data_IF_920876784702
#
_entry.id   IF_920876784702
#
_cell.length_a   1.000
_cell.length_b   1.000
_cell.length_c   1.000
_cell.angle_alpha   90.00
_cell.angle_beta   90.00
_cell.angle_gamma   90.00
#
_symmetry.space_group_name_H-M   'P 1'
#
loop_
_entity.id
_entity.type
_entity.pdbx_description
1 polymer ?
#
# COMPACT_ATOMS: atom_id res chain seq x y z
N UNK A 1 -14.92 14.71 -18.22
CA UNK A 1 -14.33 13.63 -17.87
C UNK A 1 -14.95 13.91 -16.00
N UNK A 2 -13.99 14.58 -15.15
CA UNK A 2 -14.69 15.15 -13.92
C UNK A 2 -15.65 15.61 -13.68
N UNK A 3 -16.67 16.33 -14.27
CA UNK A 3 -17.61 16.76 -14.44
C UNK A 3 -19.00 15.75 -14.43
N UNK A 4 -18.51 14.98 -15.49
CA UNK A 4 -19.75 13.38 -15.61
C UNK A 4 -19.45 12.85 -14.66
N UNK A 5 -17.94 12.72 -13.92
CA UNK A 5 -18.02 11.63 -12.74
C UNK A 5 -19.12 12.38 -11.62
N UNK A 6 -18.72 13.68 -10.86
CA UNK A 6 -19.27 14.20 -10.10
C UNK A 6 -21.22 14.12 -10.59
N UNK A 7 -21.47 14.10 -11.47
CA UNK A 7 -23.10 14.30 -12.28
C UNK A 7 -23.43 12.64 -11.82
N UNK A 8 -22.98 12.00 -11.87
CA UNK A 8 -22.85 10.56 -11.62
C UNK A 8 -23.23 10.20 -10.30
N UNK A 9 -22.26 10.87 -9.58
CA UNK A 9 -21.81 10.72 -7.83
C UNK A 9 -23.16 11.23 -7.48
N UNK A 10 -23.34 12.34 -7.69
CA UNK A 10 -24.52 13.06 -7.20
C UNK A 10 -25.85 12.41 -7.63
N UNK A 11 -26.19 11.41 -8.71
CA UNK A 11 -27.43 10.78 -9.14
C UNK A 11 -27.39 9.69 -7.82
N UNK A 12 -26.42 8.89 -7.43
CA UNK A 12 -26.12 7.92 -6.74
C UNK A 12 -26.46 7.82 -5.35
N UNK A 13 -26.36 9.66 -4.96
CA UNK A 13 -26.72 10.09 -3.66
C UNK A 13 -28.07 9.75 -2.79
N UNK A 14 -28.11 7.95 -2.21
CA UNK A 14 -29.72 7.97 -1.86
C UNK A 14 -29.01 8.25 -0.34
N UNK A 15 -30.20 9.16 0.60
CA UNK A 15 -30.35 9.54 1.81
C UNK A 15 -29.73 8.77 2.86
N UNK A 16 -29.94 7.19 2.28
CA UNK A 16 -29.68 6.25 3.56
C UNK A 16 -28.63 5.33 3.48
N UNK A 17 -27.81 5.45 2.49
CA UNK A 17 -26.56 4.75 1.87
C UNK A 17 -25.52 4.70 3.31
N UNK A 18 -25.12 3.32 3.40
CA UNK A 18 -24.17 2.89 4.52
C UNK A 18 -22.69 3.50 3.93
N UNK A 19 -21.31 3.65 4.42
CA UNK A 19 -20.23 3.61 4.54
C UNK A 19 -19.74 2.86 3.01
N UNK A 20 -20.16 1.59 3.03
CA UNK A 20 -19.36 0.25 2.69
C UNK A 20 -20.82 0.19 1.51
N UNK A 21 -22.10 0.43 1.58
CA UNK A 21 -22.76 0.83 0.59
C UNK A 21 -22.27 1.36 -0.69
N UNK A 22 -22.26 3.05 -0.40
CA UNK A 22 -21.64 3.63 -1.17
C UNK A 22 -19.91 3.07 -1.26
N UNK A 23 -19.36 2.51 -0.92
CA UNK A 23 -17.66 2.10 -1.55
C UNK A 23 -18.42 1.43 -2.58
N UNK A 24 -18.94 0.34 -2.30
CA UNK A 24 -19.58 -0.88 -3.04
C UNK A 24 -20.32 -0.07 -4.63
N UNK A 25 -20.74 0.92 -4.55
CA UNK A 25 -20.94 2.17 -5.80
C UNK A 25 -19.89 2.56 -6.66
N UNK A 26 -19.33 3.14 -5.66
CA UNK A 26 -18.09 3.56 -6.16
C UNK A 26 -17.24 2.40 -6.90
N UNK A 27 -17.26 1.34 -6.55
CA UNK A 27 -16.48 0.12 -6.79
C UNK A 27 -16.52 -0.33 -8.19
N UNK A 28 -18.42 -0.95 -8.53
CA UNK A 28 -18.99 -1.50 -9.35
C UNK A 28 -19.15 -0.25 -10.34
N UNK A 29 -19.83 1.35 -10.10
CA UNK A 29 -19.96 2.57 -11.52
C UNK A 29 -18.73 3.23 -11.65
N UNK A 30 -18.47 3.84 -10.60
CA UNK A 30 -17.61 4.52 -10.87
C UNK A 30 -16.26 4.61 -11.11
N UNK A 31 -15.22 3.51 -10.73
CA UNK A 31 -13.91 2.99 -11.42
C UNK A 31 -13.98 2.39 -12.53
N UNK A 32 -14.87 1.65 -12.84
CA UNK A 32 -14.77 0.81 -13.99
C UNK A 32 -14.95 1.64 -15.37
N UNK A 33 -15.81 3.04 -15.35
CA UNK A 33 -15.64 3.75 -16.45
C UNK A 33 -14.47 4.37 -16.25
N UNK A 34 -13.70 5.07 -15.10
CA UNK A 34 -12.46 5.44 -14.91
C UNK A 34 -10.93 4.96 -15.52
N UNK A 35 -11.18 3.20 -14.90
CA UNK A 35 -10.42 2.45 -15.57
C UNK A 35 -10.83 2.40 -17.20
N UNK A 36 -11.51 2.48 -17.68
CA UNK A 36 -12.03 2.06 -18.99
C UNK A 36 -11.02 3.40 -19.74
N UNK A 37 -11.03 4.62 -19.83
CA UNK A 37 -10.90 6.11 -20.15
C UNK A 37 -8.84 5.44 -19.71
N UNK A 38 -8.66 4.77 -19.01
CA UNK A 38 -7.23 5.04 -18.79
C UNK A 38 -6.20 3.98 -19.27
N UNK A 39 -7.05 2.48 -19.98
CA UNK A 39 -6.07 1.97 -20.45
C UNK A 39 -6.19 2.25 -22.10
N UNK A 40 -6.42 3.46 -22.51
CA UNK A 40 -6.36 4.39 -23.54
C UNK A 40 -5.59 5.43 -23.54
N UNK A 41 -5.72 6.37 -22.22
CA UNK A 41 -4.93 7.73 -22.26
C UNK A 41 -4.22 7.71 -20.38
N UNK A 42 -3.52 8.60 -20.42
CA UNK A 42 -3.07 8.30 -19.08
C UNK A 42 -3.57 9.83 -18.26
N UNK A 43 -4.52 9.50 -17.24
CA UNK A 43 -4.97 10.94 -16.93
C UNK A 43 -4.02 11.98 -15.84
N UNK A 44 -3.80 12.97 -16.12
CA UNK A 44 -2.87 14.01 -15.28
C UNK A 44 -3.55 13.49 -14.14
N UNK A 45 -2.31 13.72 -13.26
CA UNK A 45 -2.78 13.43 -12.02
C UNK A 45 -3.70 14.57 -11.10
N UNK A 46 -3.36 15.52 -11.84
CA UNK A 46 -4.86 16.91 -10.80
C UNK A 46 -6.03 16.35 -11.03
N UNK A 47 -5.98 15.67 -12.49
CA UNK A 47 -7.72 15.03 -12.27
C UNK A 47 -7.99 13.98 -11.24
N UNK A 48 -6.90 12.96 -11.46
CA UNK A 48 -6.84 11.93 -10.43
C UNK A 48 -7.43 12.56 -8.92
N UNK A 49 -6.60 13.43 -8.66
CA UNK A 49 -6.61 13.90 -7.45
C UNK A 49 -8.30 14.32 -7.19
N UNK A 50 -8.66 14.90 -8.03
CA UNK A 50 -10.05 15.67 -8.34
C UNK A 50 -11.00 14.93 -7.77
N UNK A 51 -10.98 13.82 -8.54
CA UNK A 51 -11.94 12.59 -8.71
C UNK A 51 -11.75 11.77 -7.30
N UNK A 52 -10.29 11.33 -6.87
CA UNK A 52 -10.16 11.28 -5.79
C UNK A 52 -11.13 11.57 -4.36
N UNK A 53 -10.58 12.90 -4.86
CA UNK A 53 -11.27 14.45 -3.67
C UNK A 53 -13.40 13.99 -3.57
N UNK A 54 -13.84 13.83 -4.80
CA UNK A 54 -14.75 13.83 -4.91
C UNK A 54 -15.53 12.38 -4.55
N UNK A 55 -15.16 11.22 -4.76
CA UNK A 55 -15.46 9.73 -4.07
C UNK A 55 -14.91 9.86 -2.94
N UNK A 56 -14.41 10.65 -2.31
CA UNK A 56 -14.02 10.52 -0.79
C UNK A 56 -15.23 11.48 0.18
N UNK A 57 -15.65 12.39 -0.80
CA UNK A 57 -17.14 13.14 0.04
C UNK A 57 -17.78 12.45 -0.54
N UNK A 58 -18.16 11.75 -1.13
CA UNK A 58 -19.21 10.87 -1.13
C UNK A 58 -19.71 10.14 -0.52
N UNK A 59 -18.32 9.27 -0.10
CA UNK A 59 -18.33 7.84 0.67
C UNK A 59 -18.59 8.44 2.28
N UNK A 60 -17.69 9.39 2.37
CA UNK A 60 -18.10 10.18 3.75
C UNK A 60 -19.73 10.85 4.18
N UNK A 61 -20.52 10.81 2.99
CA UNK A 61 -21.40 11.55 2.61
C UNK A 61 -21.30 13.05 3.54
N UNK A 62 -20.11 13.57 3.40
CA UNK A 62 -20.28 15.06 3.23
C UNK A 62 -19.60 15.27 4.93
N UNK A 63 -19.63 14.09 5.78
CA UNK A 63 -18.86 14.30 7.24
C UNK A 63 -16.98 14.20 7.11
N UNK A 64 -16.81 14.94 8.76
CA UNK A 64 -15.25 15.28 8.51
C UNK A 64 -14.93 13.52 8.00
N UNK A 65 -13.35 13.41 7.50
CA UNK A 65 -13.08 12.91 7.28
C UNK A 65 -11.70 11.99 8.19
N UNK A 66 -12.29 11.56 9.24
CA UNK A 66 -11.61 10.80 10.54
C UNK A 66 -10.86 9.45 10.08
N UNK A 67 -10.85 9.06 8.94
CA UNK A 67 -10.39 8.13 8.09
C UNK A 67 -9.56 7.89 7.38
N UNK A 68 -8.02 7.53 7.69
CA UNK A 68 -7.04 7.35 6.65
C UNK A 68 -6.81 7.00 5.25
N UNK A 69 -7.06 7.06 3.99
CA UNK A 69 -7.12 6.65 2.43
C UNK A 69 -6.37 5.53 2.95
N UNK A 70 -5.21 5.23 3.25
CA UNK A 70 -4.79 3.94 2.90
C UNK A 70 -5.55 2.87 3.78
N UNK A 71 -6.14 2.88 5.05
CA UNK A 71 -7.40 1.92 5.78
C UNK A 71 -8.23 1.69 4.89
N UNK A 72 -8.76 2.76 4.31
CA UNK A 72 -10.14 2.51 3.51
C UNK A 72 -9.99 1.37 1.90
N UNK A 73 -8.60 1.56 1.94
CA UNK A 73 -8.74 0.57 0.75
C UNK A 73 -8.47 -0.37 0.89
N UNK A 74 -8.12 -0.91 2.26
CA UNK A 74 -8.09 -2.35 2.71
C UNK A 74 -8.99 -2.89 3.06
N UNK A 75 -8.88 -4.61 3.05
CA UNK A 75 -10.08 -5.45 2.78
C UNK A 75 -11.16 -5.19 4.30
N UNK A 76 -12.06 -5.38 3.91
CA UNK A 76 -13.29 -5.27 4.81
C UNK A 76 -13.34 -6.44 6.45
N UNK A 77 -12.18 -7.03 5.68
CA UNK A 77 -11.24 -8.25 6.78
C UNK A 77 -10.40 -8.13 7.50
N UNK A 78 -9.51 -7.00 6.79
CA UNK A 78 -8.68 -6.26 7.64
C UNK A 78 -8.80 -5.06 8.20
N UNK A 79 -10.41 -4.54 8.62
CA UNK A 79 -10.92 -3.14 9.15
C UNK A 79 -10.73 -2.22 8.05
N UNK A 80 -10.57 -2.63 6.66
CA UNK A 80 -10.88 -1.44 5.52
C UNK A 80 -12.67 -1.43 4.91
N UNK A 81 -12.82 -0.73 3.87
CA UNK A 81 -13.95 -0.35 3.33
C UNK A 81 -13.80 -1.02 2.12
N UNK A 82 -12.66 -2.11 1.90
CA UNK A 82 -12.57 -2.41 0.29
C UNK A 82 -12.31 -0.89 -0.90
N UNK A 83 -12.38 0.10 -0.50
CA UNK A 83 -12.63 0.77 -1.94
C UNK A 83 -11.40 1.01 -2.94
N UNK A 84 -11.84 0.93 -3.78
CA UNK A 84 -10.33 0.48 -4.63
C UNK A 84 -9.53 2.00 -5.07
N UNK A 85 -8.51 2.02 -5.10
CA UNK A 85 -7.54 3.09 -5.39
C UNK A 85 -7.43 3.12 -6.80
N UNK A 86 -7.70 4.12 -7.40
CA UNK A 86 -7.58 4.50 -8.91
C UNK A 86 -6.21 4.50 -9.48
N UNK A 87 -5.38 5.20 -8.41
CA UNK A 87 -3.47 5.63 -9.29
C UNK A 87 -3.55 4.08 -8.65
N UNK A 88 -3.54 3.16 -7.83
CA UNK A 88 -3.09 2.09 -8.26
C UNK A 88 -3.53 0.99 -8.86
N UNK A 89 -4.74 1.06 -9.15
CA UNK A 89 -5.91 0.41 -10.29
C UNK A 89 -5.10 0.73 -11.47
N UNK A 90 -4.44 1.86 -11.53
CA UNK A 90 -4.20 2.16 -13.22
C UNK A 90 -2.40 1.94 -13.34
N UNK A 91 -2.04 1.93 -12.06
CA UNK A 91 0.04 1.18 -11.92
C UNK A 91 -0.46 0.26 -12.89
N UNK A 92 -1.38 -0.85 -12.05
CA UNK A 92 -1.94 -2.51 -11.81
C UNK A 92 -1.88 -2.24 -13.44
N UNK A 93 -2.80 -1.52 -14.36
CA UNK A 93 -3.03 -2.02 -15.72
C UNK A 93 -2.03 -1.57 -16.36
N UNK A 94 -0.98 -0.57 -15.84
CA UNK A 94 0.04 -0.15 -17.28
C UNK A 94 1.17 -1.76 -17.06
N UNK A 95 1.07 -2.52 -15.85
CA UNK A 95 1.97 -3.80 -16.23
C UNK A 95 0.59 -4.96 -16.66
N UNK A 96 -0.10 -4.94 -16.94
CA UNK A 96 -1.01 -5.59 -18.01
C UNK A 96 -0.47 -6.08 -19.62
N UNK A 97 0.19 -5.25 -20.51
CA UNK A 97 0.94 -5.36 -21.59
C UNK A 97 1.46 -6.60 -21.60
N UNK A 98 2.53 -7.03 -20.89
CA UNK A 98 3.83 -7.89 -20.53
C UNK A 98 3.09 -9.39 -20.31
N UNK A 99 1.84 -9.14 -19.97
CA UNK A 99 1.71 -11.15 -20.02
C UNK A 99 1.91 -11.92 -21.17
N UNK A 100 2.80 -12.83 -20.59
CA UNK A 100 2.81 -13.87 -21.89
C UNK A 100 1.47 -14.60 -21.89
N UNK A 101 0.33 -14.83 -22.86
CA UNK A 101 -0.53 -15.40 -23.13
C UNK A 101 0.01 -16.96 -23.51
N UNK A 102 0.57 -17.65 -22.99
CA UNK A 102 0.66 -18.78 -23.53
C UNK A 102 0.33 -19.65 -24.33
N UNK A 103 -1.43 -19.52 -25.05
CA UNK A 103 -1.95 -19.92 -25.58
C UNK A 103 -2.98 -18.94 -26.72
N UNK A 104 -2.31 -17.45 -27.37
CA UNK A 104 -2.61 -16.86 -28.55
C UNK A 104 -1.73 -16.22 -28.51
N UNK A 105 -0.76 -16.29 -30.25
CA UNK A 105 0.14 -15.41 -30.60
C UNK A 105 -0.37 -14.62 -30.94
N UNK A 106 -1.75 -13.76 -31.01
CA UNK A 106 -2.22 -13.18 -32.37
C UNK A 106 -2.39 -11.59 -31.57
N UNK A 107 -3.22 -11.11 -30.41
CA UNK A 107 -3.55 -10.19 -29.82
C UNK A 107 -3.37 -10.00 -28.24
N UNK A 108 -2.25 -9.07 -28.15
CA UNK A 108 -3.05 -8.06 -27.20
C UNK A 108 -1.75 -7.03 -27.24
N UNK A 109 -0.92 -6.70 -27.34
CA UNK A 109 0.30 -5.93 -27.15
C UNK A 109 1.61 -5.96 -27.95
N UNK A 110 1.22 -6.49 -29.38
CA UNK A 110 2.35 -6.17 -30.89
C UNK A 110 2.69 -4.45 -30.48
N UNK A 111 2.55 -3.61 -29.97
CA UNK A 111 3.14 -1.90 -29.77
C UNK A 111 3.82 -2.17 -28.64
N UNK A 112 3.29 -2.90 -27.27
CA UNK A 112 3.89 -2.59 -26.30
C UNK A 112 5.32 -3.57 -26.30
N UNK A 113 5.06 -4.82 -27.04
CA UNK A 113 6.45 -5.41 -26.96
C UNK A 113 7.44 -4.28 -28.04
N UNK A 114 7.03 -4.11 -29.26
CA UNK A 114 7.54 -3.35 -29.83
C UNK A 114 8.30 -2.33 -29.56
N UNK A 115 7.77 -1.05 -28.26
CA UNK A 115 8.22 -0.62 -28.03
C UNK A 115 9.10 -0.78 -26.70
N UNK A 116 8.66 -1.60 -26.19
CA UNK A 116 9.56 -2.18 -24.60
C UNK A 116 10.38 -3.14 -24.77
N UNK A 117 10.28 -4.19 -25.81
CA UNK A 117 10.61 -5.66 -25.50
C UNK A 117 12.15 -5.24 -25.48
N UNK A 118 12.76 -5.16 -26.26
CA UNK A 118 14.11 -4.61 -25.67
C UNK A 118 15.05 -4.11 -24.17
N UNK A 119 13.83 -3.60 -23.47
CA UNK A 119 14.23 -2.90 -22.64
C UNK A 119 14.36 -3.66 -21.58
N UNK A 120 12.92 -5.09 -21.72
CA UNK A 120 12.50 -6.08 -20.77
C UNK A 120 12.89 -7.43 -20.77
N UNK A 121 14.48 -7.05 -21.31
CA UNK A 121 14.74 -8.38 -22.27
C UNK A 121 14.91 -9.44 -21.24
N UNK A 122 15.76 -8.99 -19.95
CA UNK A 122 15.69 -9.86 -18.55
C UNK A 122 14.44 -10.89 -18.01
N UNK A 123 13.00 -10.04 -18.95
CA UNK A 123 12.06 -9.84 -17.79
C UNK A 123 10.66 -11.13 -18.87
N UNK A 124 10.99 -10.67 -20.05
CA UNK A 124 10.54 -11.08 -21.47
C UNK A 124 10.99 -12.10 -22.45
N UNK A 125 11.31 -12.96 -22.97
CA UNK A 125 11.90 -13.84 -23.99
C UNK A 125 12.02 -12.60 -25.32
N UNK A 126 12.78 -12.49 -25.90
CA UNK A 126 12.63 -11.68 -27.26
C UNK A 126 12.87 -12.96 -28.23
N UNK A 127 11.80 -12.27 -29.00
CA UNK A 127 11.60 -12.75 -30.95
C UNK A 127 12.05 -12.21 -31.38
N UNK A 128 12.68 -12.73 -32.30
CA UNK A 128 13.39 -11.86 -33.66
C UNK A 128 12.43 -11.74 -35.16
N UNK A 129 10.80 -12.26 -34.18
CA UNK A 129 10.14 -12.54 -35.40
C UNK A 129 9.20 -10.82 -35.82
N UNK A 130 9.85 -10.28 -34.56
CA UNK A 130 8.57 -8.75 -34.05
C UNK A 130 10.24 -7.87 -34.36
N UNK A 131 9.90 -6.61 -35.06
CA UNK A 131 10.50 -5.52 -34.71
C UNK A 131 10.47 -4.76 -33.50
N UNK A 132 11.49 -3.96 -33.46
CA UNK A 132 11.83 -3.44 -31.91
C UNK A 132 12.19 -2.00 -32.16
N UNK A 133 11.69 -1.21 -31.12
CA UNK A 133 11.73 0.28 -31.03
C UNK A 133 12.97 0.68 -30.97
N UNK A 134 13.76 1.52 -31.87
CA UNK A 134 15.54 1.95 -31.17
C UNK A 134 15.60 3.34 -30.33
N UNK A 135 13.98 4.47 -31.03
CA UNK A 135 14.12 5.85 -30.95
C UNK A 135 13.74 6.04 -29.05
N UNK A 136 13.77 7.47 -29.08
CA UNK A 136 12.83 7.58 -27.82
C UNK A 136 11.53 7.01 -27.24
N UNK A 137 11.54 6.47 -26.24
CA UNK A 137 10.30 6.26 -26.12
C UNK A 137 9.32 6.81 -25.42
N UNK A 138 7.88 6.95 -26.15
CA UNK A 138 6.84 7.67 -26.03
C UNK A 138 6.31 8.10 -24.48
N UNK A 139 5.95 8.90 -24.02
CA UNK A 139 5.98 9.18 -22.31
C UNK A 139 5.25 8.20 -21.78
N UNK A 140 4.23 7.47 -22.04
CA UNK A 140 3.18 6.34 -21.68
C UNK A 140 3.93 4.96 -21.60
N UNK A 141 5.05 4.69 -22.66
CA UNK A 141 5.98 3.39 -22.16
C UNK A 141 7.16 4.12 -20.95
N UNK A 142 7.36 5.06 -21.21
CA UNK A 142 8.51 5.07 -20.32
C UNK A 142 8.05 5.33 -18.78
N UNK A 143 6.01 5.94 -18.72
CA UNK A 143 5.62 5.28 -16.88
C UNK A 143 5.18 3.50 -17.48
N UNK A 144 4.72 3.08 -17.70
CA UNK A 144 4.67 1.44 -17.73
C UNK A 144 6.36 1.02 -17.21
N UNK A 145 7.51 0.92 -18.13
CA UNK A 145 8.70 0.91 -17.51
C UNK A 145 9.50 1.23 -16.27
N UNK A 146 8.89 2.35 -15.45
CA UNK A 146 8.98 2.59 -13.92
C UNK A 146 7.72 2.36 -13.41
N UNK A 147 6.82 1.87 -14.06
CA UNK A 147 5.69 0.70 -13.14
C UNK A 147 6.39 -0.47 -12.91
N UNK A 148 6.85 -1.23 -13.87
CA UNK A 148 7.33 -2.78 -13.72
C UNK A 148 8.67 -2.32 -12.75
N UNK A 149 9.07 -1.54 -12.68
CA UNK A 149 10.36 -0.96 -11.97
C UNK A 149 10.16 -1.52 -10.02
N UNK A 150 10.95 -2.86 -10.06
CA UNK A 150 10.59 -3.07 -8.08
C UNK A 150 9.68 -3.85 -8.07
N UNK A 151 8.70 -4.23 -9.15
CA UNK A 151 7.89 -5.64 -9.19
C UNK A 151 8.22 -6.50 -10.25
N UNK A 152 9.17 -6.68 -10.44
CA UNK A 152 9.62 -7.61 -11.74
C UNK A 152 8.96 -9.09 -11.54
N UNK A 153 8.63 -9.75 -9.99
CA UNK A 153 8.42 -10.89 -10.47
C UNK A 153 6.63 -11.38 -10.54
N UNK A 154 6.45 -9.94 -10.96
CA UNK A 154 4.05 -9.62 -10.79
C UNK A 154 4.19 -9.46 -12.30
N UNK A 155 5.00 -9.39 -13.13
CA UNK A 155 4.68 -9.39 -14.14
C UNK A 155 4.11 -10.39 -15.36
N UNK A 156 3.95 -11.80 -14.55
CA UNK A 156 3.20 -12.23 -14.92
C UNK A 156 1.74 -13.00 -14.62
N UNK A 157 1.59 -12.04 -13.53
CA UNK A 157 0.37 -11.86 -12.27
C UNK A 157 -0.70 -11.18 -13.31
N UNK A 158 -2.15 -12.00 -12.96
CA UNK A 158 -3.25 -10.93 -13.12
C UNK A 158 -3.30 -9.53 -12.58
N UNK A 159 -3.86 -8.76 -13.28
CA UNK A 159 -3.87 -7.41 -12.88
C UNK A 159 -4.56 -6.56 -11.64
N UNK A 160 -5.39 -7.97 -11.32
CA UNK A 160 -6.00 -8.27 -9.93
C UNK A 160 -5.20 -8.28 -9.02
N UNK A 161 -4.44 -9.68 -9.02
CA UNK A 161 -3.07 -9.45 -8.28
C UNK A 161 -2.02 -9.00 -7.82
N UNK A 162 -1.72 -8.28 -9.05
CA UNK A 162 -0.57 -7.10 -9.22
C UNK A 162 -1.46 -5.86 -8.33
N UNK A 163 -2.11 -5.53 -8.65
CA UNK A 163 -2.95 -4.43 -7.74
C UNK A 163 -3.62 -5.04 -6.32
N UNK A 164 -3.69 -6.34 -5.67
CA UNK A 164 -3.70 -6.27 -4.53
C UNK A 164 -2.36 -6.44 -3.80
N UNK A 165 -1.41 -7.02 -4.03
CA UNK A 165 0.22 -6.71 -3.87
C UNK A 165 0.49 -5.04 -3.90
N UNK A 166 0.58 -3.89 -4.31
CA UNK A 166 0.58 -2.66 -4.89
C UNK A 166 -0.29 -1.94 -3.87
N UNK A 167 -1.60 -2.56 -3.41
CA UNK A 167 -2.35 -2.42 -2.36
C UNK A 167 -1.46 -2.45 -0.53
N UNK A 168 -0.95 -3.80 -0.27
CA UNK A 168 -0.65 -4.27 0.42
C UNK A 168 1.05 -3.35 0.73
N UNK A 169 1.59 -3.02 -0.23
CA UNK A 169 2.87 -2.01 -0.21
C UNK A 169 2.19 -0.75 0.05
N UNK A 170 1.15 -0.59 0.29
CA UNK A 170 0.82 0.90 0.88
C UNK A 170 0.79 1.74 2.53
N UNK A 171 0.05 0.21 3.11
CA UNK A 171 0.08 -0.16 4.50
C UNK A 171 -0.26 -1.18 4.84
N UNK A 172 0.32 -1.73 6.58
CA UNK A 172 0.21 -2.60 7.02
C UNK A 172 -1.40 -2.40 6.99
N UNK A 173 -1.80 -3.81 7.07
CA UNK A 173 -3.59 -4.09 7.94
C UNK A 173 -3.51 -3.65 8.99
N UNK A 174 -5.29 -3.24 9.49
CA UNK A 174 -5.35 -2.31 10.58
C UNK A 174 -5.26 -2.78 11.69
N UNK A 175 -5.10 -3.66 11.56
CA UNK A 175 -5.34 -4.91 13.37
C UNK A 175 -3.83 -4.74 13.75
N UNK A 176 -2.52 -4.19 12.69
CA UNK A 176 -1.30 -4.49 13.06
C UNK A 176 -0.86 -3.09 13.58
N UNK A 177 -1.42 -2.11 12.73
CA UNK A 177 -1.27 -0.58 12.81
C UNK A 177 -2.05 -0.10 14.37
N UNK A 178 -2.93 -0.74 14.87
CA UNK A 178 -3.35 -0.56 16.56
C UNK A 178 -2.42 -0.88 17.02
N UNK A 179 -1.44 -0.09 17.45
CA UNK A 179 -0.09 -0.31 18.08
C UNK A 179 -0.19 0.68 19.31
N UNK A 180 -0.02 0.80 20.41
CA UNK A 180 0.43 1.76 21.69
C UNK A 180 -0.94 2.74 21.98
N UNK A 181 -2.17 2.23 21.32
CA UNK A 181 -3.21 3.11 23.11
C UNK A 181 -3.09 2.40 24.00
N UNK A 182 -3.39 1.31 24.29
CA UNK A 182 -3.56 0.22 24.84
C UNK A 182 -2.72 0.33 25.89
N UNK A 183 -1.16 0.88 25.95
CA UNK A 183 -0.22 0.62 27.26
C UNK A 183 -0.44 2.23 27.63
N UNK A 184 -1.41 3.14 27.25
CA UNK A 184 -1.58 4.10 27.98
C UNK A 184 -3.29 4.74 28.28
N UNK A 185 -3.98 3.62 27.46
CA UNK A 185 -5.60 3.89 27.96
C UNK A 185 -5.65 2.97 29.47
N UNK A 186 -5.99 3.46 30.11
CA UNK A 186 -6.29 3.32 31.96
C UNK A 186 -7.09 2.24 31.73
N UNK A 187 -6.89 1.38 31.27
CA UNK A 187 -7.96 0.09 31.35
C UNK A 187 -7.56 -0.90 32.50
N UNK A 188 -6.12 -0.79 32.87
CA UNK A 188 -5.47 -1.96 34.16
C UNK A 188 -5.85 -0.60 35.63
N UNK A 189 -7.27 -0.61 35.68
CA UNK A 189 -7.70 0.09 36.94
C UNK A 189 -7.67 -0.33 38.54
N UNK A 190 -6.76 -1.85 38.40
CA UNK A 190 -5.79 -2.24 38.97
C UNK A 190 -4.69 -1.31 40.34
N UNK A 191 -4.54 -0.48 39.87
CA UNK A 191 -3.74 0.78 40.50
C UNK A 191 -4.18 1.88 40.77
N UNK A 192 -5.00 1.80 40.27
CA UNK A 192 -5.88 2.94 40.83
C UNK A 192 -6.53 2.39 42.23
N UNK A 193 -7.14 1.26 42.61
CA UNK A 193 -7.40 1.03 44.17
C UNK A 193 -6.37 0.75 44.54
N UNK A 194 -5.05 1.34 44.72
CA UNK A 194 -3.93 1.08 45.22
C UNK A 194 -3.63 2.50 45.77
N UNK A 195 -3.87 3.83 44.93
CA UNK A 195 -4.05 5.25 45.83
C UNK A 195 -5.09 5.46 46.57
N UNK A 196 -6.28 4.38 46.65
CA UNK A 196 -7.95 4.68 47.27
C UNK A 196 -7.77 4.24 48.62
N UNK A 197 -6.87 3.47 49.01
CA UNK A 197 -6.53 3.21 50.82
C UNK A 197 -5.83 4.76 51.70
N UNK A 198 -7.00 4.18 52.88
CA UNK A 198 -6.73 5.89 53.25
C UNK A 198 -5.39 5.65 53.94
N UNK A 199 -4.18 5.45 54.10
CA UNK A 199 -2.64 5.72 54.72
C UNK A 199 -3.44 6.24 56.00
N UNK A 200 -4.08 5.31 56.93
CA UNK A 200 -3.77 5.51 58.08
C UNK A 200 -2.53 6.23 58.35
N UNK A 201 -2.40 7.61 59.03
CA UNK A 201 -1.55 8.49 59.57
C UNK A 201 -1.19 7.80 61.35
N UNK A 202 0.08 7.44 61.12
CA UNK A 202 1.13 8.29 61.87
C UNK A 202 2.63 8.74 61.50
N UNK A 203 2.41 10.21 61.78
CA UNK A 203 3.48 10.83 62.55
C UNK A 203 4.18 11.48 61.14
N UNK A 204 4.17 13.03 60.69
CA UNK A 204 4.67 14.23 59.98
C UNK A 204 5.81 15.05 60.98
N UNK A 205 6.33 15.59 61.10
CA UNK A 205 7.50 15.85 59.68
C UNK A 205 8.85 16.46 60.00
N UNK A 206 9.93 16.58 59.11
CA UNK A 206 10.69 17.76 58.91
C UNK A 206 11.83 17.45 57.98
N UNK A 207 11.56 18.47 56.93
CA UNK A 207 12.87 18.38 56.55
C UNK A 207 12.96 18.38 55.00
N UNK A 208 12.65 18.71 53.89
CA UNK A 208 13.40 19.21 52.90
C UNK A 208 13.69 18.08 51.56
N UNK A 209 12.85 18.27 50.78
CA UNK A 209 13.54 17.21 49.70
C UNK A 209 13.71 18.17 47.97
N UNK A 210 15.00 18.44 47.66
CA UNK A 210 15.59 18.93 47.07
C UNK A 210 14.82 18.03 45.33
N UNK A 211 15.11 18.55 44.36
CA UNK A 211 14.59 18.56 43.16
C UNK A 211 15.42 18.10 42.21
N UNK A 212 15.66 16.86 41.84
CA UNK A 212 16.66 16.80 40.65
C UNK A 212 15.82 16.01 39.22
N UNK A 213 15.85 16.73 38.81
CA UNK A 213 14.80 16.74 37.21
C UNK A 213 16.42 15.90 36.37
N UNK A 214 16.56 14.87 36.44
CA UNK A 214 17.38 14.55 35.14
C UNK A 214 17.11 14.25 33.69
N UNK A 215 16.76 14.85 32.84
CA UNK A 215 16.16 14.51 31.29
C UNK A 215 17.36 13.57 31.09
N UNK A 216 16.86 12.55 30.42
CA UNK A 216 17.82 11.36 29.57
C UNK A 216 17.33 11.49 28.15
N UNK A 217 18.34 11.66 27.45
CA UNK A 217 17.60 11.82 25.27
C UNK A 217 18.04 11.02 25.21
N UNK A 218 17.71 10.42 23.95
CA UNK A 218 16.94 9.38 23.17
C UNK A 218 18.65 8.55 22.77
N UNK A 219 18.92 7.55 22.76
CA UNK A 219 19.77 7.29 21.71
C UNK A 219 18.97 6.11 19.89
N UNK A 220 19.02 6.05 19.20
CA UNK A 220 18.75 5.17 17.90
C UNK A 220 19.64 4.58 17.99
N UNK A 221 19.38 3.25 17.42
CA UNK A 221 20.17 1.88 17.06
C UNK A 221 19.45 1.31 15.86
N UNK A 222 20.67 1.75 14.68
CA UNK A 222 20.40 1.32 13.59
C UNK A 222 21.43 -0.20 13.74
N UNK A 223 21.17 -1.18 12.60
CA UNK A 223 22.24 -2.35 11.70
C UNK A 223 22.46 -3.38 12.70
N UNK A 224 21.70 -4.46 11.47
CA UNK A 224 22.21 -5.28 10.93
C UNK A 224 23.09 -6.69 12.20
N UNK A 225 22.81 -7.74 12.41
CA UNK A 225 23.39 -8.75 12.72
C UNK A 225 23.76 -9.52 11.39
N UNK A 226 24.98 -9.85 10.72
CA UNK A 226 25.45 -11.32 9.77
C UNK A 226 26.04 -11.89 11.18
N UNK A 227 25.16 -13.41 10.75
CA UNK A 227 26.10 -14.68 11.66
C UNK A 227 27.24 -15.13 10.76
N UNK A 228 28.71 -14.72 11.49
CA UNK A 228 29.91 -15.27 11.49
C UNK A 228 29.68 -17.00 12.47
N UNK A 229 30.27 -17.64 11.15
CA UNK A 229 30.34 -18.91 12.41
C UNK A 229 32.00 -19.17 12.35
N UNK A 230 32.54 -18.97 13.70
CA UNK A 230 33.77 -19.42 13.98
C UNK A 230 34.25 -20.43 13.61
N UNK A 231 35.89 -20.43 13.22
CA UNK A 231 36.71 -21.38 13.49
C UNK A 231 37.54 -21.73 14.64
N UNK A 232 37.89 -22.91 14.79
CA UNK A 232 39.24 -23.33 15.05
C UNK A 232 39.64 -24.07 16.01
N UNK A 233 40.36 -25.25 16.60
CA UNK A 233 40.90 -25.19 15.70
C UNK A 233 41.56 -27.04 16.33
N UNK A 234 42.63 -27.40 15.57
CA UNK A 234 42.87 -29.09 14.94
C UNK A 234 43.69 -29.86 15.96
N UNK A 235 43.54 -31.33 15.71
CA UNK A 235 44.78 -32.35 16.16
C UNK A 235 44.52 -33.41 14.65
N UNK A 236 45.73 -34.12 14.45
CA UNK A 236 46.19 -35.19 13.99
C UNK A 236 45.44 -36.43 13.98
N UNK A 237 46.08 -37.35 13.67
CA UNK A 237 47.04 -37.85 12.82
C UNK A 237 46.29 -39.41 12.24
N UNK A 238 47.30 -39.64 10.48
CA UNK A 238 47.87 -41.21 10.53
C UNK A 238 46.64 -42.17 9.60
N UNK A 239 46.55 -42.61 8.31
CA UNK A 239 47.22 -43.03 7.80
C UNK A 239 46.49 -44.49 7.63
N UNK A 240 47.00 -44.40 5.76
CA UNK A 240 46.47 -45.80 5.18
C UNK A 240 45.11 -46.64 5.27
N UNK A 241 44.93 -47.07 3.91
CA UNK A 241 45.07 -47.47 2.99
C UNK A 241 43.91 -47.40 2.44
#
# INVERSE_FOLDING_TARGET
>A
MAVHITDMINRYKFKTSTIFGRSVVVNTYIIPKIIYTATVFDPPKRTIRDINKQIRRFVFGNTIYSIQHATLIQDKRQGGIALQDIQTKIKALKNKPYKPHHQTPRTSHASALYYIGLRLTKLVPLKNSVPHYFGSLPTFYKTCIQAIQGNEKLIHQTTTKIYQHLVKLQAPPLHLRIKRGYNYFITDHTNIRKLTQPKHSNQSPRGNIQTNIQHDTYKRTDSKQTQTSNKMPAMQNKHTR
#
